data_IF_482202235231
#
_entry.id   IF_482202235231
#
_cell.length_a   1.000
_cell.length_b   1.000
_cell.length_c   1.000
_cell.angle_alpha   90.00
_cell.angle_beta   90.00
_cell.angle_gamma   90.00
#
_symmetry.space_group_name_H-M   'P 1'
#
loop_
_entity.id
_entity.type
_entity.pdbx_description
1 polymer ?
#
# COMPACT_ATOMS: atom_id res chain seq x y z
N UNK A 1 -13.64 -4.73 14.16
CA UNK A 1 -12.07 -5.61 14.29
C UNK A 1 -11.54 -5.10 15.41
N UNK A 2 -10.87 -5.82 16.18
CA UNK A 2 -9.83 -5.76 17.36
C UNK A 2 -8.77 -4.42 17.05
N UNK A 3 -8.45 -4.67 15.87
CA UNK A 3 -7.42 -3.52 15.60
C UNK A 3 -7.67 -2.24 15.55
N UNK A 4 -9.39 -1.57 15.21
CA UNK A 4 -9.86 -0.38 15.16
C UNK A 4 -10.14 -0.38 17.18
N UNK A 5 -10.20 -0.87 17.78
CA UNK A 5 -10.56 -0.70 19.36
C UNK A 5 -9.28 -0.32 19.85
N UNK A 6 -8.16 -1.19 19.33
CA UNK A 6 -6.80 -0.86 20.07
C UNK A 6 -5.81 0.23 19.24
N UNK A 7 -6.63 0.82 17.64
CA UNK A 7 -6.03 1.34 17.20
C UNK A 7 -4.46 1.42 16.98
N UNK A 8 -4.05 -0.07 16.97
CA UNK A 8 -3.00 -1.01 16.65
C UNK A 8 -3.12 -2.19 15.37
N UNK A 9 -2.41 -2.36 14.66
CA UNK A 9 -2.28 -3.62 14.05
C UNK A 9 -0.33 -4.12 13.29
N UNK A 10 0.07 -5.03 14.44
CA UNK A 10 1.27 -5.60 14.10
C UNK A 10 1.29 -5.83 12.36
N UNK A 11 2.34 -5.22 11.93
CA UNK A 11 2.74 -6.15 10.67
C UNK A 11 4.19 -6.02 10.59
N UNK A 12 4.96 -6.77 9.69
CA UNK A 12 5.96 -7.08 9.47
C UNK A 12 7.15 -7.17 10.65
N UNK A 13 5.98 -7.90 11.98
CA UNK A 13 6.78 -7.45 13.06
C UNK A 13 6.86 -6.23 13.64
N UNK A 14 6.32 -5.16 13.49
CA UNK A 14 6.27 -3.69 13.70
C UNK A 14 4.77 -3.54 14.13
N UNK A 15 4.83 -2.33 14.63
CA UNK A 15 2.91 -1.78 15.77
C UNK A 15 2.80 -0.80 14.69
N UNK A 16 2.02 -0.97 14.08
CA UNK A 16 1.11 0.30 13.02
C UNK A 16 -0.14 1.18 13.94
N UNK A 17 0.37 2.30 14.20
CA UNK A 17 -1.90 2.78 13.84
C UNK A 17 -2.57 2.59 13.09
N UNK A 18 -3.62 1.99 13.25
CA UNK A 18 -4.44 1.71 12.14
C UNK A 18 -6.11 2.52 12.51
N UNK A 19 -6.83 3.09 11.82
CA UNK A 19 -8.05 4.07 12.25
C UNK A 19 -9.23 2.91 11.20
N UNK A 20 -10.54 3.48 11.41
CA UNK A 20 -11.52 3.33 10.23
C UNK A 20 -11.29 3.93 9.37
N UNK A 21 -9.63 5.12 9.01
CA UNK A 21 -9.53 5.34 7.64
C UNK A 21 -8.76 4.89 6.45
N UNK A 22 -8.25 3.22 7.46
CA UNK A 22 -6.89 3.08 6.84
C UNK A 22 -7.69 1.61 6.66
N UNK A 23 -7.24 0.87 5.29
CA UNK A 23 -7.44 -0.32 5.51
C UNK A 23 -6.94 -1.33 6.45
N UNK A 24 -6.61 -2.28 7.74
CA UNK A 24 -6.17 -2.85 8.50
C UNK A 24 -4.70 -4.02 7.43
N UNK A 25 -3.91 -3.47 7.76
CA UNK A 25 -3.08 -4.66 7.09
C UNK A 25 -2.84 -6.11 7.00
N UNK A 26 -2.99 -6.91 6.04
CA UNK A 26 -3.12 -8.17 6.31
C UNK A 26 -1.64 -9.20 6.02
N UNK A 27 -1.72 -10.26 6.36
CA UNK A 27 -0.58 -10.56 6.87
C UNK A 27 0.24 -11.73 5.50
N UNK A 28 -0.50 -11.50 4.53
CA UNK A 28 -0.77 -11.28 2.88
C UNK A 28 0.55 -10.80 2.12
N UNK A 29 0.46 -8.99 2.94
CA UNK A 29 0.55 -8.09 2.32
C UNK A 29 1.96 -8.32 2.43
N UNK A 30 2.94 -8.96 3.77
CA UNK A 30 4.20 -9.20 4.47
C UNK A 30 4.94 -10.01 3.17
N UNK A 31 4.36 -10.76 2.34
CA UNK A 31 5.12 -11.31 1.44
C UNK A 31 5.28 -10.34 0.11
N UNK A 32 4.46 -9.45 0.28
CA UNK A 32 5.18 -8.75 -0.98
C UNK A 32 6.60 -7.35 -0.04
N UNK A 33 6.97 -7.18 0.86
CA UNK A 33 7.71 -6.60 1.61
C UNK A 33 8.89 -7.57 1.64
N UNK A 34 8.97 -8.74 1.87
CA UNK A 34 9.91 -9.71 1.78
C UNK A 34 10.80 -9.59 0.61
N UNK A 35 9.97 -9.81 -0.46
CA UNK A 35 10.61 -10.19 -2.11
C UNK A 35 10.92 -8.60 -2.27
N UNK A 36 10.66 -8.02 -2.27
CA UNK A 36 11.19 -6.71 -2.58
C UNK A 36 12.14 -6.30 -1.22
N UNK A 37 12.69 -7.00 -0.68
CA UNK A 37 13.54 -6.53 0.62
C UNK A 37 15.00 -7.48 -0.64
N UNK A 38 14.56 -8.59 -0.63
CA UNK A 38 15.15 -9.79 -1.19
C UNK A 38 15.87 -9.19 -2.39
N UNK A 39 15.11 -8.77 -3.32
CA UNK A 39 15.57 -8.14 -4.52
C UNK A 39 16.80 -6.47 -4.91
N UNK A 40 16.36 -5.69 -3.34
CA UNK A 40 17.00 -4.70 -2.95
C UNK A 40 17.63 -4.40 -2.29
N UNK A 41 18.07 -5.60 -1.05
CA UNK A 41 19.09 -5.57 -0.38
C UNK A 41 20.62 -4.62 -0.53
N UNK A 42 20.49 -3.69 0.29
CA UNK A 42 21.28 -2.81 0.37
C UNK A 42 21.76 -2.17 -0.82
N UNK A 43 20.66 -1.76 -1.75
CA UNK A 43 20.37 -1.02 -2.40
C UNK A 43 19.85 0.39 -1.81
N UNK A 44 20.57 1.85 -3.07
CA UNK A 44 20.01 2.92 -2.69
C UNK A 44 19.17 2.92 -3.57
N UNK A 45 17.34 3.17 -3.25
CA UNK A 45 16.20 3.01 -4.34
C UNK A 45 14.96 3.92 -4.01
N UNK A 46 14.69 4.79 -4.61
CA UNK A 46 13.35 5.83 -4.65
C UNK A 46 11.74 4.72 -4.61
N UNK A 47 11.41 4.31 -3.53
CA UNK A 47 10.09 3.93 -3.75
C UNK A 47 8.80 4.97 -3.87
N UNK A 48 7.44 4.35 -4.55
CA UNK A 48 6.26 5.18 -4.45
C UNK A 48 5.60 4.05 -4.11
N UNK A 49 4.84 4.33 -3.35
CA UNK A 49 3.74 3.31 -2.11
C UNK A 49 2.45 4.00 -2.86
N UNK A 50 1.66 3.58 -3.56
CA UNK A 50 0.16 3.60 -3.87
C UNK A 50 -0.84 3.61 -3.33
N UNK A 51 -1.63 4.54 -2.63
CA UNK A 51 -2.88 4.09 -1.54
C UNK A 51 -1.75 3.37 -0.48
N UNK A 52 -0.99 4.11 -0.10
CA UNK A 52 -0.04 3.82 1.09
C UNK A 52 -0.96 3.85 2.30
N UNK A 53 -2.07 4.14 2.65
CA UNK A 53 -3.04 3.74 3.89
C UNK A 53 -2.36 3.84 5.08
N UNK A 54 -2.17 2.94 5.85
CA UNK A 54 -1.28 3.28 6.93
C UNK A 54 0.62 3.18 7.15
N UNK A 55 0.78 3.63 5.62
CA UNK A 55 2.11 3.34 5.58
C UNK A 55 3.09 2.35 5.60
N UNK A 56 2.11 1.24 6.61
CA UNK A 56 3.01 -0.71 6.61
C UNK A 56 3.77 -1.03 5.40
N UNK A 57 3.62 -1.14 4.25
CA UNK A 57 4.22 -1.49 3.20
C UNK A 57 5.52 -0.87 3.05
N UNK A 58 5.16 1.05 2.80
CA UNK A 58 6.51 1.75 2.92
C UNK A 58 7.61 1.86 3.52
N UNK A 59 7.15 1.96 5.23
CA UNK A 59 7.67 2.25 6.13
C UNK A 59 7.71 0.99 6.90
N UNK A 60 7.64 -0.51 6.35
CA UNK A 60 8.43 -1.53 6.40
C UNK A 60 9.43 -1.39 5.59
N UNK A 61 9.53 -1.68 4.15
CA UNK A 61 10.89 -1.53 3.32
C UNK A 61 11.74 -0.21 3.78
N UNK A 62 11.26 0.91 4.18
CA UNK A 62 12.19 2.03 4.43
C UNK A 62 13.13 2.02 5.60
N UNK A 63 12.48 1.13 6.35
CA UNK A 63 13.46 0.25 8.35
C UNK A 63 14.32 -0.40 7.58
N UNK A 64 14.53 -1.42 6.47
CA UNK A 64 15.45 -2.23 6.59
C UNK A 64 16.55 -1.62 5.48
N UNK A 65 15.52 -0.87 4.02
CA UNK A 65 16.73 -0.32 3.12
C UNK A 65 17.11 1.34 3.72
N UNK A 66 18.61 0.75 4.60
CA UNK A 66 18.50 2.29 5.27
C UNK A 66 18.81 3.40 4.55
N UNK A 67 19.48 3.13 2.91
CA UNK A 67 19.95 4.44 1.99
C UNK A 67 19.00 4.85 1.17
N UNK A 68 17.46 3.98 1.16
CA UNK A 68 16.69 4.52 0.41
C UNK A 68 15.71 5.76 0.77
N UNK A 69 14.81 6.03 -0.04
CA UNK A 69 13.50 7.34 0.50
C UNK A 69 12.69 6.66 -0.16
N UNK A 70 11.41 7.52 0.27
CA UNK A 70 10.14 6.97 -0.42
C UNK A 70 9.14 8.00 -0.29
N UNK A 71 8.06 8.01 -1.00
CA UNK A 71 6.62 9.11 -1.23
C UNK A 71 5.57 7.93 -1.08
N UNK A 72 4.56 7.72 -0.29
CA UNK A 72 3.30 7.32 -0.26
C UNK A 72 2.44 8.37 -0.38
N UNK A 73 1.30 7.83 -1.45
CA UNK A 73 0.52 8.87 -1.68
C UNK A 73 -0.72 8.11 -1.32
N UNK A 74 -1.88 9.34 -0.53
CA UNK A 74 -3.67 8.57 -0.75
C UNK A 74 -4.21 9.96 -0.91
N UNK A 75 -5.57 8.80 -1.85
CA UNK A 75 -6.57 10.13 -1.86
C UNK A 75 -7.34 10.54 -0.38
N UNK A 76 -6.89 9.73 0.10
CA UNK A 76 -7.76 9.49 1.80
C UNK A 76 -6.52 10.62 3.00
N UNK A 77 -7.50 11.84 3.09
CA UNK A 77 -6.42 12.72 4.14
C UNK A 77 -6.49 12.39 5.33
N UNK A 78 -7.47 11.59 5.37
CA UNK A 78 -7.18 11.13 7.03
C UNK A 78 -6.13 9.66 7.13
N UNK A 79 -6.01 8.76 5.65
CA UNK A 79 -5.35 8.24 6.26
C UNK A 79 -3.45 8.48 5.79
N UNK A 80 -3.15 9.71 5.41
CA UNK A 80 -1.81 10.28 5.09
C UNK A 80 -1.78 10.71 6.49
N UNK A 81 -2.47 11.39 7.45
CA UNK A 81 -2.16 11.39 8.96
C UNK A 81 -1.64 10.23 9.72
N UNK A 82 -2.78 9.44 9.36
CA UNK A 82 -2.23 7.99 10.28
C UNK A 82 -0.83 7.58 9.47
N UNK A 83 -0.30 7.50 8.61
CA UNK A 83 1.27 7.62 7.85
C UNK A 83 2.18 7.98 8.31
N UNK A 84 1.66 9.49 8.41
CA UNK A 84 2.57 10.39 9.25
C UNK A 84 2.80 9.87 10.55
N UNK A 85 1.91 9.88 11.61
CA UNK A 85 1.73 9.34 12.78
C UNK A 85 2.63 7.77 12.77
N UNK A 86 2.65 7.14 11.89
CA UNK A 86 3.92 5.81 12.19
C UNK A 86 5.37 6.15 11.24
N UNK A 87 5.22 7.38 10.37
CA UNK A 87 6.10 7.62 9.99
C UNK A 87 7.31 8.02 11.15
N UNK A 88 6.47 8.66 11.95
CA UNK A 88 7.37 9.49 13.24
C UNK A 88 8.01 8.34 14.24
N UNK A 89 6.53 7.31 14.51
CA UNK A 89 6.74 5.94 15.58
C UNK A 89 7.95 5.52 15.00
N UNK A 90 8.46 5.29 14.01
CA UNK A 90 9.40 4.51 13.20
C UNK A 90 11.05 5.21 13.19
N UNK A 91 10.43 6.20 13.30
CA UNK A 91 11.62 7.37 13.13
C UNK A 91 12.03 7.62 11.84
N UNK A 92 11.01 7.27 11.00
CA UNK A 92 11.45 7.70 9.32
C UNK A 92 11.33 9.03 8.55
N UNK A 93 10.63 9.99 9.56
CA UNK A 93 9.83 11.28 8.62
C UNK A 93 10.61 11.78 8.17
N UNK A 94 12.06 11.40 7.96
CA UNK A 94 13.01 12.28 7.19
C UNK A 94 13.34 11.78 5.83
N UNK A 95 12.93 10.51 5.49
CA UNK A 95 12.89 9.52 4.15
C UNK A 95 11.49 9.19 3.85
N UNK A 96 10.66 9.97 4.29
CA UNK A 96 9.18 9.33 3.32
C UNK A 96 8.44 10.92 3.15
N UNK A 97 8.11 11.15 2.27
CA UNK A 97 7.03 12.04 1.91
C UNK A 97 6.01 11.28 2.07
N UNK A 98 4.80 12.17 2.73
CA UNK A 98 3.35 11.60 2.73
C UNK A 98 2.65 12.75 2.13
N UNK A 99 1.73 12.04 0.97
CA UNK A 99 1.39 13.35 0.37
C UNK A 99 -0.36 12.96 -0.47
N UNK A 100 -1.11 14.06 0.79
CA UNK A 100 -2.62 13.27 0.24
C UNK A 100 -2.91 13.94 -1.33
N UNK A 101 -2.97 12.60 -2.05
CA UNK A 101 -2.48 13.47 -3.65
C UNK A 101 -3.34 12.03 -4.23
N UNK A 102 -4.33 12.17 -5.85
CA UNK A 102 -4.02 11.01 -6.45
C UNK A 102 -2.76 10.62 -7.21
N UNK A 103 -2.65 9.13 -7.17
CA UNK A 103 -0.89 9.07 -7.94
C UNK A 103 -1.16 9.46 -9.62
N UNK A 104 -2.44 9.65 -10.05
CA UNK A 104 -2.45 9.61 -11.49
C UNK A 104 -2.13 11.39 -11.66
N UNK A 105 -1.56 12.35 -11.08
CA UNK A 105 -1.57 13.75 -10.85
C UNK A 105 0.01 13.62 -10.54
N UNK A 106 0.87 12.75 -10.29
CA UNK A 106 2.42 12.61 -10.15
C UNK A 106 2.90 12.96 -11.86
N UNK A 107 3.78 13.73 -11.74
CA UNK A 107 4.32 13.96 -13.26
C UNK A 107 5.95 14.35 -12.85
N UNK A 108 6.36 14.56 -13.83
CA UNK A 108 8.00 14.78 -13.56
C UNK A 108 8.96 14.04 -12.14
N UNK A 109 8.77 12.90 -12.37
CA UNK A 109 9.47 12.13 -10.54
C UNK A 109 9.24 10.22 -11.14
N UNK A 110 10.72 10.01 -11.01
CA UNK A 110 10.98 8.67 -11.41
C UNK A 110 11.30 7.64 -10.12
N UNK A 111 10.95 6.64 -10.07
CA UNK A 111 11.40 5.36 -9.12
C UNK A 111 11.69 4.68 -9.37
N UNK A 112 12.33 3.84 -8.58
CA UNK A 112 12.78 2.33 -8.69
C UNK A 112 12.25 1.23 -8.63
N UNK A 113 10.63 2.03 -7.69
CA UNK A 113 10.25 0.68 -7.27
C UNK A 113 9.10 1.29 -6.85
N UNK A 114 8.02 0.69 -7.40
CA UNK A 114 6.30 1.44 -7.45
C UNK A 114 5.50 -0.15 -6.50
N UNK A 115 5.14 0.34 -5.06
CA UNK A 115 4.49 -0.51 -4.59
C UNK A 115 2.66 -0.12 -4.37
N UNK A 116 1.73 -1.38 -4.15
CA UNK A 116 0.82 -0.94 -4.16
C UNK A 116 -0.01 -1.90 -3.40
N UNK A 117 -1.12 -1.65 -2.35
CA UNK A 117 -2.04 -3.01 -2.08
C UNK A 117 -3.59 -2.35 -2.84
N UNK A 118 -3.58 -2.32 -4.03
CA UNK A 118 -4.61 -1.67 -4.49
C UNK A 118 -6.27 -2.56 -4.24
N UNK A 119 -7.57 -1.73 -4.04
CA UNK A 119 -8.83 -2.56 -4.00
C UNK A 119 -8.93 -3.98 -5.34
N UNK A 120 -8.91 -4.58 -4.91
CA UNK A 120 -9.53 -5.72 -5.98
C UNK A 120 -10.53 -6.46 -5.59
N UNK A 121 -11.92 -6.30 -4.81
CA UNK A 121 -12.92 -6.59 -5.01
C UNK A 121 -13.97 -6.04 -5.73
N UNK A 122 -14.47 -7.18 -7.01
CA UNK A 122 -15.40 -6.56 -7.38
C UNK A 122 -16.78 -6.26 -6.61
N UNK A 123 -16.94 -4.72 -7.11
CA UNK A 123 -17.86 -3.87 -6.62
C UNK A 123 -19.60 -4.88 -6.08
N UNK A 124 -20.12 -6.20 -6.86
CA UNK A 124 -21.31 -6.70 -6.87
C UNK A 124 -20.69 -7.78 -5.75
N UNK A 125 -19.21 -7.99 -5.16
CA UNK A 125 -18.82 -9.03 -4.00
C UNK A 125 -18.66 -8.35 -3.14
N UNK A 126 -18.44 -7.23 -2.76
CA UNK A 126 -18.56 -6.48 -1.16
C UNK A 126 -19.70 -6.76 -0.54
N UNK A 127 -21.05 -7.04 -0.69
CA UNK A 127 -21.77 -7.21 -0.04
C UNK A 127 -21.85 -8.95 0.70
N UNK A 128 -20.67 -10.05 0.53
CA UNK A 128 -20.51 -11.06 0.69
C UNK A 128 -19.55 -10.59 1.73
N UNK A 129 -18.58 -10.25 1.98
CA UNK A 129 -17.67 -9.72 2.93
C UNK A 129 -18.09 -10.12 4.26
N UNK A 130 -17.22 -10.46 5.38
CA UNK A 130 -17.88 -10.50 6.89
C UNK A 130 -18.36 -9.11 6.95
N UNK A 131 -19.30 -9.07 8.10
CA UNK A 131 -20.00 -7.67 8.50
C UNK A 131 -18.67 -7.05 8.82
N UNK A 132 -17.93 -7.37 9.74
CA UNK A 132 -16.69 -6.73 9.95
C UNK A 132 -16.12 -5.75 9.43
N UNK A 133 -15.84 -6.44 8.40
CA UNK A 133 -15.05 -5.88 6.72
C UNK A 133 -15.87 -4.79 6.08
N UNK A 134 -16.75 -5.08 5.79
CA UNK A 134 -17.77 -4.15 5.30
C UNK A 134 -18.28 -3.06 6.04
N UNK A 135 -18.84 -2.97 7.33
CA UNK A 135 -19.39 -2.04 8.14
C UNK A 135 -18.15 -1.09 8.08
N UNK A 136 -16.86 -1.69 8.92
CA UNK A 136 -15.76 -0.80 9.57
C UNK A 136 -14.54 -0.40 8.44
N UNK A 137 -14.67 -1.28 7.78
CA UNK A 137 -13.21 -1.16 6.92
C UNK A 137 -13.98 0.45 5.69
N UNK A 138 -12.82 0.70 5.12
CA UNK A 138 -12.92 2.16 4.27
C UNK A 138 -13.35 1.08 3.03
N UNK A 139 -15.07 1.61 2.10
CA UNK A 139 -15.12 1.01 1.32
C UNK A 139 -14.04 1.24 -0.46
N UNK A 140 -13.78 2.47 -0.23
CA UNK A 140 -12.75 2.72 -1.01
C UNK A 140 -11.84 1.80 -1.12
N UNK A 141 -11.19 1.43 0.49
CA UNK A 141 -9.85 0.58 -0.27
C UNK A 141 -10.06 -1.22 -0.13
N UNK A 142 -11.75 -1.18 -0.87
CA UNK A 142 -12.09 -2.87 -0.69
C UNK A 142 -12.59 -2.83 -1.93
N UNK A 143 -13.25 -1.68 -2.48
CA UNK A 143 -14.00 -1.55 -3.85
C UNK A 143 -12.76 -1.51 -5.23
N UNK A 144 -13.06 -2.32 -5.92
CA UNK A 144 -11.68 -3.05 -7.17
C UNK A 144 -12.63 -2.77 -8.35
N UNK A 145 -13.81 -2.10 -8.64
CA UNK A 145 -14.66 -1.62 -9.32
C UNK A 145 -15.38 -3.11 -10.11
N UNK A 146 -15.78 -3.06 -11.40
CA UNK A 146 -16.58 -4.19 -11.89
C UNK A 146 -16.04 -5.56 -12.12
N UNK A 147 -15.04 -5.68 -12.32
CA UNK A 147 -14.29 -6.59 -12.44
C UNK A 147 -13.10 -6.92 -11.20
N UNK A 148 -13.04 -5.67 -10.59
CA UNK A 148 -11.66 -5.63 -9.11
C UNK A 148 -10.83 -5.00 -9.60
N UNK A 149 -10.16 -5.16 -11.00
CA UNK A 149 -9.25 -4.68 -11.80
C UNK A 149 -8.86 -2.94 -12.01
N UNK A 150 -10.00 -2.55 -11.69
CA UNK A 150 -9.76 -0.69 -12.28
C UNK A 150 -8.71 0.12 -11.86
N UNK A 151 -8.44 -0.32 -10.58
CA UNK A 151 -7.11 0.35 -9.97
C UNK A 151 -5.93 -0.08 -10.41
N UNK A 152 -5.98 -1.46 -10.15
CA UNK A 152 -4.87 -2.08 -11.01
C UNK A 152 -4.52 -2.02 -12.28
N UNK A 153 -5.12 -1.59 -13.36
CA UNK A 153 -4.87 -1.36 -14.96
C UNK A 153 -4.60 0.28 -14.54
N UNK A 154 -4.88 1.39 -13.81
CA UNK A 154 -4.83 2.83 -13.84
C UNK A 154 -2.88 2.61 -13.28
N UNK A 155 -2.95 2.10 -12.45
CA UNK A 155 -1.20 1.27 -11.72
C UNK A 155 -0.70 1.20 -12.37
N UNK A 156 -0.72 0.33 -13.50
CA UNK A 156 0.02 -0.23 -14.50
C UNK A 156 0.04 0.84 -15.34
N UNK A 157 -0.87 1.16 -15.99
CA UNK A 157 -0.68 2.36 -17.05
C UNK A 157 -0.05 3.67 -16.49
N UNK A 158 0.04 4.00 -15.65
CA UNK A 158 0.95 4.94 -15.00
C UNK A 158 2.45 5.15 -14.35
N UNK A 159 2.52 3.74 -14.37
CA UNK A 159 4.19 3.20 -14.14
C UNK A 159 4.90 3.51 -15.18
N UNK A 160 4.20 3.28 -16.53
CA UNK A 160 5.08 3.30 -17.88
C UNK A 160 5.62 4.52 -17.61
N UNK A 161 4.85 5.72 -17.28
CA UNK A 161 5.36 7.46 -17.46
C UNK A 161 6.02 7.63 -16.00
N UNK A 162 6.03 6.74 -14.83
CA UNK A 162 6.66 7.29 -13.88
C UNK A 162 8.07 6.11 -12.72
N UNK A 163 8.15 5.09 -13.59
CA UNK A 163 8.92 4.18 -13.48
C UNK A 163 10.42 4.53 -13.97
N UNK A 164 11.18 4.30 -13.61
CA UNK A 164 12.82 4.48 -13.88
C UNK A 164 12.70 2.97 -14.95
N UNK A 165 14.01 2.93 -15.59
CA UNK A 165 14.68 2.17 -16.63
C UNK A 165 15.12 0.78 -15.76
N UNK A 166 14.28 -0.07 -16.13
CA UNK A 166 14.68 -1.61 -15.14
C UNK A 166 14.29 -1.17 -14.17
N UNK A 167 12.92 -0.09 -13.43
CA UNK A 167 12.57 -0.33 -12.31
C UNK A 167 11.76 -1.67 -12.21
N UNK A 168 10.61 -1.67 -10.78
CA UNK A 168 9.99 -3.00 -10.53
C UNK A 168 8.97 -2.55 -10.26
N UNK A 169 7.03 -2.46 -10.87
CA UNK A 169 6.27 -2.78 -10.35
C UNK A 169 5.53 -4.05 -9.23
N UNK A 170 5.26 -3.71 -7.97
CA UNK A 170 4.92 -4.86 -7.49
C UNK A 170 3.28 -4.31 -6.93
N UNK A 171 2.64 -5.47 -6.89
CA UNK A 171 1.13 -5.39 -6.12
C UNK A 171 1.13 -6.72 -5.74
N UNK A 172 0.34 -6.47 -4.73
CA UNK A 172 -0.82 -7.89 -3.85
C UNK A 172 -2.13 -7.91 -4.68
N UNK A 173 -2.00 -8.58 -5.27
CA UNK A 173 -3.36 -9.43 -5.91
C UNK A 173 -4.12 -11.13 -5.31
N UNK A 174 -5.08 -11.25 -5.01
CA UNK A 174 -5.34 -12.92 -5.07
C UNK A 174 -5.15 -13.28 -5.99
N UNK A 175 -3.97 -14.22 -5.95
CA UNK A 175 -3.96 -15.49 -7.16
C UNK A 175 -5.36 -16.01 -6.76
N UNK A 176 -6.07 -16.15 -8.03
CA UNK A 176 -7.74 -16.73 -8.26
C UNK A 176 -6.76 -17.82 -8.78
N UNK A 177 -7.25 -19.28 -7.40
CA UNK A 177 -6.83 -20.14 -8.22
C UNK A 177 -7.30 -20.76 -9.31
N UNK A 178 -6.24 -20.87 -10.43
CA UNK A 178 -5.99 -21.40 -11.97
C UNK A 178 -6.28 -22.68 -12.05
N UNK A 179 -8.41 -22.60 -11.99
CA UNK A 179 -8.92 -23.94 -12.55
C UNK A 179 -8.18 -24.34 -13.71
N UNK A 180 -7.05 -25.40 -13.77
CA UNK A 180 -6.61 -25.81 -15.07
C UNK A 180 -7.98 -26.45 -15.50
N UNK A 181 -8.41 -26.65 -16.03
CA UNK A 181 -9.63 -27.49 -16.84
C UNK A 181 -8.89 -28.28 -18.10
#
# INVERSE_FOLDING_TARGET
>A
PIAYILEEKEFWSKKFYVSRDTLIPRPETELLVDKLLKNFNNKKITILDIGTGSGCILLSLLSRLKFSSGMGVDISKKAILIARMNAKKHQLSHRVQLINKSFEKIHNKRFDVIVSNPPYINTRNIKNLSEDIRRYEPRMALDGGNDGLDLIRKVIYKSNEILKINGTVSYTHLTLPTIYS
#
